data_IF_156188570261
#
_entry.id   IF_156188570261
#
_cell.length_a   1.000
_cell.length_b   1.000
_cell.length_c   1.000
_cell.angle_alpha   90.00
_cell.angle_beta   90.00
_cell.angle_gamma   90.00
#
_symmetry.space_group_name_H-M   'P 1'
#
loop_
_entity.id
_entity.type
_entity.pdbx_description
1 polymer ?
#
# COMPACT_ATOMS: atom_id res chain seq x y z
N UNK A 1 -22.52 -19.98 13.80
CA UNK A 1 -21.77 -20.16 12.59
C UNK A 1 -21.07 -18.41 12.44
N UNK A 2 -19.82 -18.85 12.43
CA UNK A 2 -19.28 -17.55 12.28
C UNK A 2 -18.15 -17.60 10.53
N UNK A 3 -18.35 -16.09 10.08
CA UNK A 3 -17.33 -16.14 8.71
C UNK A 3 -16.48 -15.04 8.75
N UNK A 4 -15.31 -15.71 8.45
CA UNK A 4 -14.34 -14.54 8.64
C UNK A 4 -13.63 -14.19 6.61
N UNK A 5 -14.29 -12.97 6.87
CA UNK A 5 -14.53 -12.54 5.05
C UNK A 5 -12.68 -12.36 4.70
N UNK A 6 -11.89 -12.39 5.54
CA UNK A 6 -10.71 -12.15 5.28
C UNK A 6 -9.58 -13.77 4.74
N UNK A 7 -10.77 -14.88 4.86
CA UNK A 7 -10.11 -15.94 4.43
C UNK A 7 -11.13 -16.03 3.31
N UNK A 8 -12.19 -15.15 2.40
CA UNK A 8 -12.41 -15.25 0.97
C UNK A 8 -11.17 -15.95 0.24
N UNK A 9 -11.75 -17.04 -0.72
CA UNK A 9 -10.80 -17.54 -1.63
C UNK A 9 -10.95 -16.26 -2.63
N UNK A 10 -9.12 -16.11 -3.54
CA UNK A 10 -8.86 -15.05 -4.28
C UNK A 10 -8.92 -15.84 -5.64
N UNK A 11 -10.62 -16.01 -5.81
CA UNK A 11 -11.12 -15.92 -7.14
C UNK A 11 -12.32 -14.91 -7.92
N UNK A 12 -12.58 -15.12 -8.73
CA UNK A 12 -13.09 -13.87 -9.70
C UNK A 12 -14.24 -13.62 -9.11
N UNK A 13 -14.87 -14.40 -8.73
CA UNK A 13 -16.54 -14.34 -8.01
C UNK A 13 -16.56 -13.61 -7.00
N UNK A 14 -15.21 -13.95 -5.93
CA UNK A 14 -15.45 -13.70 -4.59
C UNK A 14 -14.83 -11.93 -4.63
N UNK A 15 -13.82 -11.33 -5.66
CA UNK A 15 -13.38 -10.29 -5.54
C UNK A 15 -14.73 -9.28 -5.10
N UNK A 16 -16.36 -9.28 -5.54
CA UNK A 16 -16.57 -8.46 -4.91
C UNK A 16 -17.11 -8.30 -3.35
N UNK A 17 -16.55 -9.48 -2.63
CA UNK A 17 -16.79 -10.25 -1.25
C UNK A 17 -15.35 -9.59 -0.48
N UNK A 18 -14.50 -9.05 -1.33
CA UNK A 18 -13.19 -8.81 -1.05
C UNK A 18 -13.35 -7.46 0.17
N UNK A 19 -13.22 -7.72 1.41
CA UNK A 19 -13.28 -6.91 2.78
C UNK A 19 -11.74 -6.54 2.38
N UNK A 20 -11.04 -7.06 2.91
CA UNK A 20 -9.41 -6.75 2.67
C UNK A 20 -8.98 -5.70 1.28
N UNK A 21 -9.50 -5.90 -0.07
CA UNK A 21 -9.67 -5.18 -0.66
C UNK A 21 -9.79 -3.88 -0.90
N UNK A 22 -11.21 -4.17 -0.17
CA UNK A 22 -11.98 -2.66 -0.24
C UNK A 22 -11.40 -1.89 0.95
N UNK A 23 -11.02 -2.02 2.13
CA UNK A 23 -10.29 -1.64 2.87
C UNK A 23 -8.93 -0.80 3.00
N UNK A 24 -8.29 -1.42 1.79
CA UNK A 24 -7.07 -1.57 1.68
C UNK A 24 -6.77 -0.33 0.73
N UNK A 25 -7.87 -0.07 -0.43
CA UNK A 25 -8.27 0.77 -0.97
C UNK A 25 -8.14 2.30 -0.31
N UNK A 26 -9.13 2.03 0.96
CA UNK A 26 -9.51 3.15 1.64
C UNK A 26 -8.13 3.35 2.43
N UNK A 27 -7.07 2.55 2.99
CA UNK A 27 -5.71 2.98 3.86
C UNK A 27 -5.08 3.68 2.58
N UNK A 28 -5.11 2.90 1.36
CA UNK A 28 -3.96 3.80 0.31
C UNK A 28 -4.14 5.48 -0.23
N UNK A 29 -5.75 5.28 -0.08
CA UNK A 29 -6.20 6.62 -0.35
C UNK A 29 -5.50 7.76 0.93
N UNK A 30 -5.84 7.31 2.00
CA UNK A 30 -5.26 8.75 2.71
C UNK A 30 -3.49 8.31 3.22
N UNK A 31 -3.29 6.90 3.02
CA UNK A 31 -1.45 7.19 3.12
C UNK A 31 -1.25 8.34 2.02
N UNK A 32 -1.41 8.31 0.41
CA UNK A 32 -1.52 9.76 -0.07
C UNK A 32 -2.24 10.74 0.34
N UNK A 33 -2.93 10.76 0.71
CA UNK A 33 -3.78 12.67 1.85
C UNK A 33 -2.39 12.74 2.89
N UNK A 34 -1.89 11.79 3.70
CA UNK A 34 -1.35 11.97 4.94
C UNK A 34 0.31 12.78 4.36
N UNK A 35 0.37 11.97 3.24
CA UNK A 35 2.30 12.15 2.79
C UNK A 35 1.75 13.32 2.29
N UNK A 36 0.78 13.95 1.40
CA UNK A 36 0.83 15.20 1.10
C UNK A 36 0.70 16.81 1.64
N UNK A 37 -0.28 16.40 3.19
CA UNK A 37 -0.44 17.27 4.00
C UNK A 37 0.72 17.34 5.34
N UNK A 38 1.26 16.63 4.89
CA UNK A 38 2.81 16.38 5.56
C UNK A 38 4.07 17.00 5.12
N UNK A 39 4.13 17.02 3.68
CA UNK A 39 5.00 16.66 3.02
C UNK A 39 5.44 18.70 3.19
N UNK A 40 6.81 18.97 2.99
CA UNK A 40 7.16 20.67 3.17
C UNK A 40 7.57 20.93 1.76
N UNK A 41 6.55 20.09 0.78
CA UNK A 41 7.12 20.41 -0.81
C UNK A 41 5.65 20.10 -1.45
N UNK A 42 5.79 21.24 -2.67
CA UNK A 42 3.94 21.19 -3.34
C UNK A 42 4.16 19.58 -4.04
N UNK A 43 3.18 19.20 -3.70
CA UNK A 43 3.03 17.71 -4.98
C UNK A 43 2.72 18.31 -6.49
N UNK A 44 2.18 19.33 -7.17
CA UNK A 44 2.50 19.26 -8.30
C UNK A 44 3.61 20.43 -8.62
N UNK A 45 3.56 20.23 -9.94
CA UNK A 45 4.54 21.85 -10.42
C UNK A 45 3.56 22.56 -10.51
N UNK A 46 4.26 23.64 -9.90
CA UNK A 46 3.90 25.12 -9.76
C UNK A 46 4.76 25.80 -10.85
N UNK A 47 4.14 26.89 -11.13
CA UNK A 47 4.28 28.42 -11.97
C UNK A 47 3.95 29.43 -11.40
N UNK A 48 5.20 30.12 -11.11
CA UNK A 48 4.35 31.75 -10.64
C UNK A 48 5.20 32.83 -11.07
N UNK A 49 4.93 34.15 -10.87
CA UNK A 49 5.77 35.03 -11.50
C UNK A 49 7.54 35.16 -10.32
N UNK A 50 7.55 34.46 -9.59
CA UNK A 50 8.74 34.18 -9.11
C UNK A 50 9.43 32.83 -9.55
N UNK A 51 8.62 32.35 -10.53
CA UNK A 51 9.85 30.98 -10.85
C UNK A 51 8.88 29.40 -10.60
N UNK A 52 9.18 28.87 -11.22
CA UNK A 52 8.67 27.35 -11.23
C UNK A 52 9.24 26.64 -10.56
N UNK A 53 8.29 26.12 -9.16
CA UNK A 53 8.63 24.92 -8.23
C UNK A 53 8.58 23.03 -8.91
N UNK A 54 9.76 22.52 -9.13
CA UNK A 54 9.60 21.28 -9.34
C UNK A 54 8.86 20.63 -8.34
N UNK A 55 7.71 19.47 -8.57
CA UNK A 55 6.65 18.68 -8.25
C UNK A 55 7.84 17.41 -7.10
N UNK A 56 6.90 17.06 -5.87
CA UNK A 56 7.43 16.23 -5.00
C UNK A 56 7.67 14.79 -5.55
N UNK A 57 8.69 14.17 -5.23
CA UNK A 57 9.02 13.05 -5.76
C UNK A 57 8.62 12.09 -4.90
N UNK A 58 7.52 11.56 -4.91
CA UNK A 58 6.58 10.25 -3.88
C UNK A 58 7.39 8.75 -4.68
N UNK A 59 7.73 7.96 -3.63
CA UNK A 59 8.10 6.31 -4.03
C UNK A 59 7.32 5.44 -2.88
N UNK A 60 6.74 4.69 -3.90
CA UNK A 60 5.79 3.68 -3.42
C UNK A 60 6.14 2.35 -3.36
N UNK A 61 6.40 1.87 -2.18
CA UNK A 61 7.00 0.55 -2.12
C UNK A 61 5.88 -0.91 -1.54
N UNK A 62 5.61 -1.46 -2.79
CA UNK A 62 4.68 -2.53 -2.53
C UNK A 62 3.14 -1.56 -3.17
N UNK A 63 3.11 -2.30 -4.37
CA UNK A 63 1.92 -2.04 -5.79
C UNK A 63 0.69 -3.14 -5.78
N UNK A 64 0.14 -3.63 -4.27
CA UNK A 64 -0.66 -4.42 -4.34
C UNK A 64 -2.06 -3.33 -4.11
N UNK A 65 -3.60 -3.74 -4.06
CA UNK A 65 -4.16 -2.85 -3.79
C UNK A 65 -4.17 -1.17 -3.26
N UNK A 66 -3.82 -1.22 -1.92
CA UNK A 66 -3.48 -0.28 -1.39
C UNK A 66 -2.21 0.74 -1.92
N UNK A 67 -1.34 0.29 -2.46
CA UNK A 67 -0.13 0.86 -2.72
C UNK A 67 -0.62 1.19 -4.32
N UNK A 68 -1.16 0.51 -4.83
CA UNK A 68 -1.87 1.29 -6.53
C UNK A 68 -2.64 2.39 -6.21
N UNK A 69 -3.42 2.36 -4.98
CA UNK A 69 -4.69 3.31 -4.70
C UNK A 69 -3.82 4.89 -4.07
N UNK A 70 -2.62 4.25 -3.41
CA UNK A 70 -1.51 5.50 -2.78
C UNK A 70 -0.84 6.50 -4.29
N UNK A 71 -0.56 5.27 -4.86
CA UNK A 71 0.30 6.22 -6.67
C UNK A 71 -1.05 7.09 -7.76
N UNK A 72 -2.03 6.24 -7.34
CA UNK A 72 -3.31 7.07 -8.00
C UNK A 72 -3.68 8.41 -7.44
N UNK A 73 -3.55 8.54 -5.63
CA UNK A 73 -4.08 9.16 -5.27
C UNK A 73 -2.71 10.42 -5.62
N UNK A 74 -1.82 9.85 -5.22
CA UNK A 74 -0.64 10.79 -5.57
C UNK A 74 -0.34 11.38 -6.72
N UNK A 75 -0.58 10.93 -7.37
CA UNK A 75 -0.51 11.19 -9.27
C UNK A 75 -1.66 12.23 -9.38
N UNK A 76 -2.68 12.05 -9.20
CA UNK A 76 -4.27 13.25 -8.75
C UNK A 76 -3.59 14.43 -8.21
N UNK A 77 -2.73 13.98 -7.22
CA UNK A 77 -2.01 15.22 -6.77
C UNK A 77 -0.84 16.11 -6.97
N UNK A 78 -0.72 15.29 -8.67
CA UNK A 78 0.56 15.98 -9.56
C UNK A 78 2.14 15.69 -8.41
N UNK A 79 2.43 14.74 -8.20
CA UNK A 79 3.21 14.43 -7.83
C UNK A 79 4.41 13.73 -8.99
N UNK A 80 4.98 13.23 -8.90
CA UNK A 80 6.18 12.52 -9.66
C UNK A 80 6.30 11.24 -8.90
N UNK A 81 5.73 10.05 -9.49
CA UNK A 81 5.69 9.28 -8.51
C UNK A 81 6.23 7.68 -9.31
N UNK A 82 7.63 7.67 -8.08
CA UNK A 82 8.15 6.31 -8.98
C UNK A 82 7.57 5.11 -7.83
N UNK A 83 6.89 3.66 -8.50
CA UNK A 83 6.91 2.89 -7.65
C UNK A 83 7.63 1.55 -7.71
N UNK A 84 7.56 0.49 -6.82
CA UNK A 84 8.14 -0.63 -6.45
C UNK A 84 7.54 -1.99 -5.88
N UNK A 85 7.49 -2.97 -6.69
CA UNK A 85 6.81 -4.29 -6.22
C UNK A 85 7.99 -5.16 -6.63
N UNK A 86 8.11 -6.36 -6.01
CA UNK A 86 8.99 -7.31 -5.93
C UNK A 86 8.29 -8.69 -7.14
N UNK A 87 6.89 -8.19 -7.36
CA UNK A 87 6.40 -9.04 -8.32
C UNK A 87 6.24 -8.66 -9.76
N UNK A 88 6.47 -9.45 -10.60
CA UNK A 88 6.48 -8.89 -12.26
C UNK A 88 5.56 -8.06 -12.71
N UNK A 89 4.20 -8.99 -12.59
CA UNK A 89 2.94 -8.74 -12.45
C UNK A 89 2.75 -7.12 -12.43
N UNK A 90 2.82 -6.28 -10.98
CA UNK A 90 2.58 -5.11 -10.75
C UNK A 90 3.39 -4.00 -11.62
N UNK A 91 4.35 -4.52 -12.80
CA UNK A 91 4.96 -3.39 -13.34
C UNK A 91 3.65 -2.95 -14.14
N UNK A 92 3.13 -3.40 -14.88
CA UNK A 92 1.90 -2.75 -15.86
C UNK A 92 1.07 -1.93 -15.44
N UNK A 93 0.54 -2.90 -14.07
CA UNK A 93 0.04 -1.57 -12.82
C UNK A 93 0.29 -0.56 -12.61
N UNK A 94 1.43 -0.69 -12.21
CA UNK A 94 2.54 0.84 -12.18
C UNK A 94 2.17 1.66 -13.04
N UNK A 95 2.73 1.16 -14.35
CA UNK A 95 2.74 2.15 -15.53
C UNK A 95 1.37 2.60 -15.97
N UNK A 96 0.25 1.18 -15.75
CA UNK A 96 -1.15 1.93 -16.05
C UNK A 96 -1.53 3.54 -15.31
N UNK A 97 -1.52 3.33 -14.16
CA UNK A 97 -1.37 5.01 -13.60
C UNK A 97 -0.67 6.02 -13.77
N UNK A 98 0.66 5.42 -14.52
CA UNK A 98 1.27 6.78 -15.07
C UNK A 98 2.41 7.03 -14.40
N UNK A 99 2.67 6.15 -13.19
CA UNK A 99 3.74 6.31 -12.49
C UNK A 99 5.24 5.04 -13.30
N UNK A 100 6.69 5.46 -12.21
CA UNK A 100 7.54 4.70 -13.11
C UNK A 100 8.07 3.69 -12.28
N UNK A 101 8.08 2.32 -12.78
CA UNK A 101 8.73 1.63 -12.45
C UNK A 101 9.98 1.25 -11.96
N UNK A 102 10.16 1.03 -10.73
CA UNK A 102 11.68 1.34 -10.21
C UNK A 102 12.34 -0.10 -10.55
N UNK A 103 12.92 -0.82 -11.20
CA UNK A 103 13.46 -2.29 -11.64
C UNK A 103 14.96 -2.06 -10.92
N UNK A 104 14.96 -3.18 -10.17
CA UNK A 104 15.49 -3.94 -8.98
C UNK A 104 16.62 -5.10 -9.68
N UNK A 105 16.16 -5.37 -10.71
CA UNK A 105 16.39 -6.37 -11.17
C UNK A 105 15.75 -7.89 -10.43
N UNK A 106 15.21 -7.99 -9.63
CA UNK A 106 14.79 -9.30 -8.64
C UNK A 106 13.20 -8.88 -8.82
N UNK A 107 13.03 -10.45 -9.20
CA UNK A 107 11.49 -10.47 -9.43
C UNK A 107 11.24 -11.86 -8.53
N UNK A 108 9.92 -12.04 -7.72
CA UNK A 108 9.63 -12.96 -6.68
C UNK A 108 7.87 -13.41 -6.78
N UNK A 109 7.81 -13.56 -8.13
CA UNK A 109 6.77 -13.84 -7.91
C UNK A 109 6.28 -15.58 -7.00
N UNK A 110 5.10 -15.04 -6.87
CA UNK A 110 4.33 -16.73 -5.82
C UNK A 110 3.55 -16.74 -6.21
N UNK A 111 2.72 -17.79 -5.20
CA UNK A 111 1.24 -18.54 -5.32
C UNK A 111 0.74 -17.11 -4.81
N UNK A 112 -1.22 -17.32 -5.00
CA UNK A 112 -1.91 -16.18 -4.31
C UNK A 112 -1.43 -14.81 -5.14
N UNK A 113 -0.62 -14.36 -5.80
CA UNK A 113 -0.63 -12.91 -5.83
C UNK A 113 0.01 -12.59 -4.85
N UNK A 114 0.96 -13.56 -3.93
CA UNK A 114 1.71 -12.66 -3.21
C UNK A 114 3.38 -12.93 -3.76
N UNK A 115 4.10 -12.30 -3.26
CA UNK A 115 5.96 -12.49 -3.29
C UNK A 115 6.52 -13.60 -2.50
N UNK A 116 7.43 -14.38 -3.35
CA UNK A 116 7.93 -15.31 -2.19
C UNK A 116 8.97 -14.92 -1.47
N UNK A 117 9.44 -15.56 -0.88
CA UNK A 117 10.99 -14.89 -0.01
C UNK A 117 11.86 -15.23 -1.06
N UNK A 118 12.63 -13.80 -0.55
CA UNK A 118 13.77 -13.57 -1.65
C UNK A 118 15.27 -14.25 -0.90
N UNK A 119 16.01 -15.04 -1.57
CA UNK A 119 17.78 -14.89 -1.46
C UNK A 119 18.31 -13.99 -0.87
N UNK A 120 19.41 -14.36 0.04
CA UNK A 120 20.39 -13.13 0.35
C UNK A 120 20.75 -12.23 -0.61
N UNK A 121 21.57 -13.10 -1.79
CA UNK A 121 21.74 -11.89 -2.80
C UNK A 121 20.56 -11.23 -3.44
N UNK A 122 19.45 -11.79 -3.68
CA UNK A 122 18.42 -10.84 -4.48
C UNK A 122 17.82 -10.07 -3.32
N UNK A 123 18.08 -10.25 -1.91
CA UNK A 123 17.90 -8.99 -0.74
C UNK A 123 18.75 -8.18 -1.10
N UNK A 124 20.16 -8.50 -0.61
CA UNK A 124 21.57 -7.41 -1.23
C UNK A 124 20.98 -6.48 -2.40
N UNK A 125 20.93 -7.18 -3.60
CA UNK A 125 20.58 -6.41 -4.55
C UNK A 125 19.26 -5.59 -4.88
N UNK A 126 18.53 -6.05 -4.72
CA UNK A 126 17.16 -5.08 -3.87
C UNK A 126 17.31 -4.29 -3.11
N UNK A 127 17.67 -4.05 -2.32
CA UNK A 127 18.37 -3.45 -1.01
C UNK A 127 19.34 -1.82 -1.50
N UNK A 128 20.43 -2.35 -2.31
CA UNK A 128 21.03 -1.45 -2.87
C UNK A 128 20.22 -0.36 -4.32
N UNK A 129 19.44 -1.10 -4.79
CA UNK A 129 18.63 -0.26 -5.67
C UNK A 129 17.47 0.46 -5.05
N UNK A 130 16.72 0.34 -4.33
CA UNK A 130 15.90 0.95 -3.39
C UNK A 130 16.52 2.12 -2.43
N UNK A 131 17.59 2.06 -2.35
CA UNK A 131 18.37 2.48 -1.31
C UNK A 131 18.74 3.98 -2.19
N UNK A 132 18.86 3.62 -3.43
CA UNK A 132 19.20 5.00 -4.37
C UNK A 132 17.60 5.86 -4.95
N UNK A 133 16.54 5.07 -4.70
CA UNK A 133 15.52 5.36 -5.12
C UNK A 133 14.75 6.27 -3.86
N UNK A 134 14.96 5.63 -2.60
CA UNK A 134 14.83 6.04 -1.30
C UNK A 134 15.20 7.67 -1.12
N UNK A 135 16.19 7.36 -1.14
CA UNK A 135 17.54 8.76 -1.13
C UNK A 135 17.30 10.04 -2.10
N UNK A 136 16.31 9.31 -3.28
CA UNK A 136 15.72 10.23 -3.93
C UNK A 136 14.57 11.02 -3.63
N UNK A 137 13.99 9.91 -2.85
CA UNK A 137 13.06 10.19 -2.66
C UNK A 137 12.42 11.69 -1.71
N UNK A 138 11.40 12.78 -1.56
CA UNK A 138 11.09 13.93 -0.74
C UNK A 138 9.94 12.92 -0.04
N UNK A 139 9.04 11.63 0.20
CA UNK A 139 8.01 11.10 0.38
C UNK A 139 8.38 9.15 -0.21
N UNK A 140 8.26 8.81 1.21
CA UNK A 140 8.15 7.29 0.64
C UNK A 140 6.44 6.43 1.03
N UNK A 141 5.80 6.09 0.76
CA UNK A 141 4.43 5.13 1.20
C UNK A 141 5.03 3.91 0.87
N UNK A 142 4.92 3.02 2.20
CA UNK A 142 5.14 1.77 2.07
C UNK A 142 4.10 0.36 2.38
N UNK A 143 3.70 -0.03 1.93
CA UNK A 143 2.50 -0.55 2.20
C UNK A 143 2.47 -2.55 1.72
N UNK A 144 3.71 -3.01 2.12
CA UNK A 144 4.39 -4.21 1.43
C UNK A 144 3.37 -5.02 3.28
N UNK A 145 2.53 -5.84 2.85
CA UNK A 145 2.43 -6.93 3.84
C UNK A 145 1.38 -7.97 3.83
N UNK A 146 1.85 -9.16 4.08
CA UNK A 146 1.26 -10.51 4.13
C UNK A 146 0.71 -10.55 5.20
N UNK A 147 -0.93 -11.02 5.08
CA UNK A 147 -1.92 -11.11 5.91
C UNK A 147 -1.14 -12.17 6.72
N UNK A 148 -1.95 -12.65 8.35
CA UNK A 148 -1.86 -13.24 9.52
C UNK A 148 0.16 -13.13 9.34
N UNK A 149 0.89 -12.49 8.93
CA UNK A 149 2.52 -12.60 9.11
C UNK A 149 2.82 -10.56 9.74
N UNK A 150 4.06 -10.82 10.14
CA UNK A 150 4.77 -9.76 10.31
C UNK A 150 5.04 -9.05 8.87
N UNK A 151 5.00 -7.84 9.17
CA UNK A 151 5.21 -7.25 7.45
C UNK A 151 6.91 -6.82 7.81
N UNK A 152 7.62 -7.45 6.29
CA UNK A 152 8.71 -7.34 5.87
C UNK A 152 9.39 -5.85 6.10
N UNK A 153 10.50 -5.38 7.23
CA UNK A 153 11.09 -5.01 7.05
C UNK A 153 12.51 -4.51 5.71
N UNK A 154 11.72 -3.39 5.26
CA UNK A 154 12.24 -2.70 3.67
C UNK A 154 13.36 -1.76 4.06
N UNK A 155 12.72 -0.82 4.53
CA UNK A 155 13.28 0.56 5.06
C UNK A 155 14.23 0.33 6.18
N UNK A 156 16.04 0.29 6.09
CA UNK A 156 16.68 0.09 6.74
C UNK A 156 16.95 1.70 7.52
N UNK A 157 17.62 1.58 8.88
CA UNK A 157 18.47 2.80 9.39
C UNK A 157 19.45 3.43 8.72
N UNK A 158 19.93 2.66 7.48
CA UNK A 158 21.05 3.30 6.54
C UNK A 158 20.44 3.70 5.55
N UNK A 159 18.69 3.44 4.99
CA UNK A 159 18.46 4.16 3.52
C UNK A 159 17.58 5.26 4.15
N UNK A 160 17.36 5.56 5.90
CA UNK A 160 16.71 6.34 6.67
C UNK A 160 17.40 7.38 6.51
N UNK A 161 19.23 7.31 6.56
CA UNK A 161 20.22 8.16 6.85
C UNK A 161 20.88 9.05 5.73
N UNK A 162 20.27 8.47 4.35
CA UNK A 162 20.62 8.79 2.90
C UNK A 162 19.35 9.58 2.71
N UNK A 163 18.08 9.84 3.19
CA UNK A 163 16.95 10.53 2.77
C UNK A 163 17.56 11.75 2.76
N UNK A 164 16.65 12.56 2.28
CA UNK A 164 16.37 14.26 1.68
C UNK A 164 16.01 14.52 3.17
N UNK A 165 16.75 15.89 3.97
CA UNK A 165 15.94 16.35 5.49
C UNK A 165 14.77 17.35 4.73
N UNK A 166 14.02 16.77 5.87
CA UNK A 166 12.39 16.84 5.87
C UNK A 166 11.86 15.92 5.22
N UNK A 167 12.53 14.94 4.66
CA UNK A 167 11.72 13.40 4.06
C UNK A 167 10.95 13.16 5.31
N UNK A 168 9.48 12.20 4.21
CA UNK A 168 8.48 12.19 4.80
C UNK A 168 8.41 10.05 4.56
N UNK A 169 8.04 9.17 5.54
CA UNK A 169 7.91 8.14 5.67
C UNK A 169 6.60 7.72 5.60
N UNK A 170 5.56 7.44 5.09
CA UNK A 170 3.97 6.77 5.74
C UNK A 170 4.13 5.46 5.48
N UNK A 171 4.13 4.76 6.51
CA UNK A 171 4.34 3.41 6.98
C UNK A 171 2.28 2.82 6.99
N UNK A 172 2.61 2.35 5.99
CA UNK A 172 0.78 1.78 6.07
C UNK A 172 0.97 0.46 7.02
N UNK A 173 1.96 -0.52 6.93
CA UNK A 173 2.16 -1.26 7.29
C UNK A 173 2.54 -1.67 8.93
N UNK A 174 2.21 -0.23 9.23
CA UNK A 174 2.84 -0.35 10.77
C UNK A 174 1.98 -1.51 11.68
N UNK A 175 0.57 -1.34 11.87
CA UNK A 175 -0.37 -1.98 12.94
C UNK A 175 0.28 -3.72 12.42
N UNK A 176 0.97 -4.08 11.75
CA UNK A 176 1.73 -5.35 11.67
C UNK A 176 3.08 -5.50 12.17
N UNK A 177 3.58 -4.41 12.10
CA UNK A 177 5.09 -4.42 12.47
C UNK A 177 5.88 -3.20 11.84
N UNK A 178 5.79 -2.85 10.50
CA UNK A 178 5.99 -1.66 9.96
C UNK A 178 6.69 -2.32 8.52
N UNK A 179 6.87 -1.64 7.65
CA UNK A 179 8.15 -1.72 6.84
C UNK A 179 9.41 -1.24 6.76
N UNK A 180 9.34 0.05 7.96
CA UNK A 180 10.33 1.16 8.31
C UNK A 180 11.27 0.58 9.70
N UNK A 181 12.47 0.14 9.40
CA UNK A 181 12.79 -0.10 11.06
C UNK A 181 12.68 0.45 12.10
N UNK A 182 12.40 2.33 11.69
CA UNK A 182 12.07 3.22 12.96
C UNK A 182 10.38 3.27 12.87
N UNK A 183 9.97 2.68 12.41
CA UNK A 183 8.18 2.59 12.57
C UNK A 183 7.74 2.42 14.34
N UNK A 184 7.02 3.03 14.57
CA UNK A 184 6.00 3.07 15.58
C UNK A 184 4.80 3.12 15.30
N UNK A 185 4.30 2.37 15.51
CA UNK A 185 2.77 2.25 15.47
C UNK A 185 1.78 3.39 16.52
N UNK A 186 0.95 3.93 15.20
CA UNK A 186 -0.06 5.39 16.56
C UNK A 186 0.83 6.04 16.11
N UNK A 187 2.56 6.25 16.12
CA UNK A 187 3.21 7.46 16.38
C UNK A 187 4.00 8.35 15.27
N UNK A 188 4.02 9.37 15.70
CA UNK A 188 5.32 10.00 14.59
C UNK A 188 6.73 9.99 15.23
N UNK A 189 7.57 9.55 14.62
CA UNK A 189 9.05 9.28 15.13
C UNK A 189 9.38 10.27 13.81
N UNK A 190 10.94 11.03 14.50
CA UNK A 190 11.74 11.97 13.74
C UNK A 190 12.66 10.98 13.64
N UNK A 191 13.95 11.05 13.18
CA UNK A 191 15.31 9.88 12.78
C UNK A 191 15.95 10.05 11.78
N UNK A 192 16.92 11.18 12.04
CA UNK A 192 17.88 11.34 10.61
C UNK A 192 17.12 12.72 10.03
N UNK A 193 16.26 13.87 10.90
CA UNK A 193 15.55 14.25 9.84
C UNK A 193 14.25 14.29 8.91
N UNK A 194 14.35 12.66 9.13
CA UNK A 194 13.24 12.36 8.62
C UNK A 194 12.18 12.46 9.35
N UNK A 195 10.70 12.36 8.84
CA UNK A 195 9.48 12.12 9.20
C UNK A 195 9.06 11.00 9.14
N UNK A 196 8.92 9.87 9.98
CA UNK A 196 8.36 8.46 10.25
C UNK A 196 6.95 8.54 10.80
N UNK A 197 5.63 8.49 10.08
CA UNK A 197 3.98 8.25 10.30
C UNK A 197 3.65 7.16 10.48
N UNK A 198 3.69 6.01 11.27
CA UNK A 198 3.12 4.98 11.60
C UNK A 198 1.38 4.83 11.62
N UNK A 199 0.56 5.22 10.91
CA UNK A 199 -0.40 5.62 11.29
C UNK A 199 -1.33 4.27 11.21
N UNK A 200 -2.49 4.18 12.28
CA UNK A 200 -3.04 2.99 12.45
C UNK A 200 -4.19 3.32 12.13
N UNK A 201 -5.70 2.33 12.01
CA UNK A 201 -7.15 2.04 11.54
C UNK A 201 -7.13 3.09 9.95
N UNK A 202 -6.56 2.99 9.09
CA UNK A 202 -6.83 4.24 8.25
C UNK A 202 -8.18 3.98 7.66
N UNK A 203 -8.80 3.14 7.44
CA UNK A 203 -9.99 3.09 6.52
C UNK A 203 -11.21 3.95 7.54
N UNK A 204 -10.66 3.75 8.99
CA UNK A 204 -11.81 4.73 9.96
C UNK A 204 -11.79 6.59 9.91
N UNK A 205 -10.71 7.03 9.50
CA UNK A 205 -10.15 7.86 8.55
C UNK A 205 -11.36 8.21 7.93
N UNK A 206 -12.42 7.87 6.51
CA UNK A 206 -13.49 7.95 5.90
C UNK A 206 -14.53 7.01 6.24
N UNK A 207 -15.08 6.94 7.20
CA UNK A 207 -16.03 6.16 7.82
C UNK A 207 -16.99 6.19 7.19
N UNK A 208 -17.53 7.25 6.58
CA UNK A 208 -18.91 7.16 5.35
C UNK A 208 -18.57 5.89 4.21
N UNK A 209 -17.22 6.02 3.46
CA UNK A 209 -16.90 5.29 2.02
C UNK A 209 -16.33 3.83 2.89
N UNK A 210 -15.78 3.86 4.07
CA UNK A 210 -15.37 2.53 4.31
C UNK A 210 -16.26 1.62 5.04
N UNK A 211 -17.55 2.33 5.58
CA UNK A 211 -18.65 1.33 6.06
C UNK A 211 -19.32 1.13 4.95
N UNK A 212 -19.75 1.88 3.53
CA UNK A 212 -20.24 1.66 2.31
C UNK A 212 -19.74 0.37 2.00
N UNK A 213 -18.41 0.66 1.53
CA UNK A 213 -17.63 -0.37 1.26
C UNK A 213 -17.92 -1.75 1.57
N UNK A 214 -17.70 -1.83 2.96
CA UNK A 214 -18.00 -3.19 3.66
C UNK A 214 -19.19 -3.75 3.74
N UNK A 215 -20.05 -2.88 3.62
CA UNK A 215 -21.89 -3.40 3.80
C UNK A 215 -21.81 -3.58 2.58
N UNK A 216 -21.32 -3.74 1.61
CA UNK A 216 -21.80 -4.35 0.24
C UNK A 216 -20.54 -5.11 -0.18
N UNK A 217 -19.98 -5.03 0.67
CA UNK A 217 -18.88 -6.66 0.99
C UNK A 217 -19.74 -7.45 1.09
N UNK A 218 -20.24 -7.66 2.33
CA UNK A 218 -21.01 -8.21 3.53
C UNK A 218 -22.23 -8.83 2.94
N UNK A 219 -23.35 -7.81 1.65
CA UNK A 219 -24.08 -7.78 0.88
C UNK A 219 -24.14 -9.07 -0.19
N UNK A 220 -23.13 -8.42 -0.96
CA UNK A 220 -22.38 -9.56 -2.08
C UNK A 220 -21.58 -11.23 -1.43
N UNK A 221 -21.75 -10.77 -0.45
CA UNK A 221 -21.03 -12.09 0.09
C UNK A 221 -22.43 -13.23 0.34
N UNK A 222 -23.65 -12.16 0.99
CA UNK A 222 -25.16 -12.66 1.61
C UNK A 222 -25.63 -13.53 0.56
N UNK A 223 -26.45 -12.70 -0.42
CA UNK A 223 -26.77 -12.50 -0.92
C UNK A 223 -27.39 -13.75 -2.01
N UNK A 224 -26.26 -13.82 -2.23
CA UNK A 224 -26.18 -15.44 -3.03
C UNK A 224 -26.84 -16.03 -2.26
N UNK A 225 -26.49 -16.73 -1.21
CA UNK A 225 -27.40 -18.17 -0.41
C UNK A 225 -28.73 -17.45 0.15
N UNK A 226 -29.82 -16.11 -0.22
CA UNK A 226 -31.06 -15.66 0.30
C UNK A 226 -31.72 -16.38 -1.38
N UNK A 227 -32.93 -17.27 -0.60
CA UNK A 227 -33.43 -18.21 -1.32
C UNK A 227 -34.87 -17.88 -1.00
N UNK A 228 -35.93 -17.61 -1.40
CA UNK A 228 -37.03 -17.34 -1.32
C UNK A 228 -37.24 -16.85 0.42
N UNK A 229 -36.40 -15.72 0.72
CA UNK A 229 -36.63 -15.08 1.67
C UNK A 229 -35.91 -15.59 2.85
N UNK A 230 -35.68 -17.18 2.75
CA UNK A 230 -34.47 -17.70 3.56
C UNK A 230 -32.88 -17.77 3.32
N UNK A 231 -32.36 -18.08 4.49
CA UNK A 231 -30.73 -17.82 4.39
C UNK A 231 -30.38 -19.43 3.82
N UNK A 232 -30.04 -19.56 3.03
CA UNK A 232 -29.37 -21.29 2.79
C UNK A 232 -28.26 -21.04 1.94
N UNK A 233 -27.00 -21.38 3.07
CA UNK A 233 -25.63 -21.83 2.52
C UNK A 233 -25.52 -22.99 2.02
N UNK A 234 -24.34 -22.91 0.97
CA UNK A 234 -23.96 -24.15 0.23
C UNK A 234 -22.84 -24.40 0.78
N UNK A 235 -22.54 -25.48 2.19
CA UNK A 235 -21.19 -25.59 2.47
C UNK A 235 -20.43 -26.19 1.58
N UNK A 236 -20.70 -27.37 0.36
CA UNK A 236 -19.59 -27.33 -0.75
C UNK A 236 -19.00 -26.18 -1.29
N UNK A 237 -20.01 -24.61 -1.83
CA UNK A 237 -19.05 -24.33 -2.43
C UNK A 237 -17.62 -23.35 -1.41
N UNK A 238 -16.75 -23.40 -2.51
CA UNK A 238 -15.72 -22.66 -2.33
C UNK A 238 -15.75 -21.17 -1.51
N UNK A 239 -16.68 -20.51 -1.48
CA UNK A 239 -16.57 -19.10 -1.13
C UNK A 239 -17.09 -19.81 0.76
N UNK A 240 -17.82 -20.63 0.70
CA UNK A 240 -18.04 -20.69 2.04
C UNK A 240 -17.43 -21.70 3.29
N UNK A 241 -16.80 -22.59 2.44
CA UNK A 241 -16.08 -23.81 2.48
C UNK A 241 -14.37 -23.28 2.86
N UNK A 242 -14.23 -22.10 2.60
CA UNK A 242 -12.82 -21.35 2.34
C UNK A 242 -12.34 -20.86 3.34
#
# INVERSE_FOLDING_TARGET
TAFALELLPRISRAQSMDALSSQASCAGYQCGLIAAARCVKFFPMLTTAAGTIRPARVLVIGAGVAGLQAIATCKRLGAMVEAYDVRSAAREQIESLGAKFVDTGVAADGAGGYARELTAEEKAQQTEKLAKAVAQADVVITTASIPGKKAPIIITTDMIGRMKYGAIIVDMAAESGGNCVMTQPGEHVIANDVNIHGPLNLPSRMPTHASELYAKNLYNFLSPWIKDGKLEFDWSDDVVAG
#
